data_IF_992309078593
#
_entry.id   IF_992309078593
#
_cell.length_a   1.000
_cell.length_b   1.000
_cell.length_c   1.000
_cell.angle_alpha   90.00
_cell.angle_beta   90.00
_cell.angle_gamma   90.00
#
_symmetry.space_group_name_H-M   'P 1'
#
loop_
_entity.id
_entity.type
_entity.pdbx_description
1 polymer ?
#
# COMPACT_ATOMS: atom_id res chain seq x y z
N UNK A 1 -13.80 -25.41 20.13
CA UNK A 1 -11.93 -24.76 19.63
C UNK A 1 -11.65 -25.40 19.08
N UNK A 2 -11.43 -26.87 19.29
CA UNK A 2 -10.54 -28.16 18.66
C UNK A 2 -11.15 -28.24 16.44
N UNK A 3 -12.13 -27.76 16.56
CA UNK A 3 -12.29 -27.78 14.58
C UNK A 3 -11.66 -26.53 14.56
N UNK A 4 -11.55 -25.26 15.08
CA UNK A 4 -11.48 -24.01 14.30
C UNK A 4 -9.26 -24.09 14.35
N UNK A 5 -9.36 -24.84 15.51
CA UNK A 5 -7.60 -24.83 15.56
C UNK A 5 -6.98 -25.94 14.64
N UNK A 6 -8.15 -26.53 14.38
CA UNK A 6 -7.50 -27.81 12.85
C UNK A 6 -7.48 -27.36 11.59
N UNK A 7 -8.16 -26.55 11.62
CA UNK A 7 -8.84 -25.54 10.56
C UNK A 7 -8.04 -24.42 10.29
N UNK A 8 -7.20 -24.03 11.36
CA UNK A 8 -5.93 -23.37 11.10
C UNK A 8 -4.81 -23.67 10.73
N UNK A 9 -4.53 -25.14 11.31
CA UNK A 9 -3.07 -25.58 11.61
C UNK A 9 -3.07 -25.90 9.64
N UNK A 10 -4.44 -26.49 9.09
CA UNK A 10 -4.65 -26.80 7.59
C UNK A 10 -4.39 -26.08 6.82
N UNK A 11 -4.27 -24.52 7.42
CA UNK A 11 -3.66 -23.20 6.52
C UNK A 11 -2.82 -22.96 6.59
N UNK A 12 -1.64 -24.12 7.47
CA UNK A 12 -0.23 -23.11 7.56
C UNK A 12 0.40 -23.68 6.52
N UNK A 13 1.73 -22.85 6.32
CA UNK A 13 2.77 -22.73 5.11
C UNK A 13 3.04 -24.59 5.25
N UNK A 14 3.10 -24.85 3.89
CA UNK A 14 4.07 -26.38 3.60
C UNK A 14 4.68 -26.92 4.60
N UNK A 15 5.58 -25.51 4.57
CA UNK A 15 7.42 -25.82 4.92
C UNK A 15 7.31 -24.85 6.11
N UNK A 16 8.10 -25.27 7.49
CA UNK A 16 8.34 -24.09 8.22
C UNK A 16 9.74 -23.32 8.08
N UNK A 17 9.95 -22.13 8.37
CA UNK A 17 10.83 -21.06 7.96
C UNK A 17 12.63 -21.67 7.47
N UNK A 18 12.81 -22.92 8.81
CA UNK A 18 13.97 -23.22 8.65
C UNK A 18 13.70 -24.34 7.36
N UNK A 19 13.09 -24.97 6.78
CA UNK A 19 12.74 -26.15 5.63
C UNK A 19 12.91 -25.20 4.33
N UNK A 20 12.52 -24.10 4.61
CA UNK A 20 12.48 -23.04 3.40
C UNK A 20 14.16 -22.39 3.22
N UNK A 21 14.86 -22.62 4.39
CA UNK A 21 16.17 -21.92 4.30
C UNK A 21 16.86 -23.13 3.77
N UNK A 22 16.78 -24.37 4.22
CA UNK A 22 17.73 -25.21 4.05
C UNK A 22 17.14 -25.72 2.42
N UNK A 23 15.87 -25.61 2.01
CA UNK A 23 15.57 -25.80 0.83
C UNK A 23 16.33 -24.81 -0.25
N UNK A 24 16.70 -23.67 0.18
CA UNK A 24 16.72 -23.01 -0.45
C UNK A 24 18.60 -22.63 -0.84
N UNK A 25 18.83 -23.10 0.39
CA UNK A 25 20.51 -23.35 -0.02
C UNK A 25 20.80 -24.98 -0.78
N UNK A 26 20.08 -25.89 -0.59
CA UNK A 26 20.09 -26.94 -1.84
C UNK A 26 19.82 -26.53 -2.93
N UNK A 27 18.80 -25.57 -3.49
CA UNK A 27 18.48 -25.40 -4.92
C UNK A 27 19.52 -24.49 -5.12
N UNK A 28 20.19 -23.17 -4.06
CA UNK A 28 21.46 -22.67 -4.67
C UNK A 28 22.16 -23.31 -5.71
N UNK A 29 22.39 -24.40 -4.79
CA UNK A 29 23.77 -25.37 -5.56
C UNK A 29 23.43 -26.08 -6.54
N UNK A 30 22.22 -26.56 -6.96
CA UNK A 30 21.79 -27.25 -8.12
C UNK A 30 22.05 -26.31 -9.54
N UNK A 31 22.41 -27.30 -10.36
CA UNK A 31 22.99 -27.19 -12.50
C UNK A 31 21.80 -26.22 -12.40
N UNK A 32 22.12 -25.42 -13.32
CA UNK A 32 20.84 -24.76 -13.86
C UNK A 32 19.62 -25.39 -14.61
N UNK A 33 20.03 -26.59 -15.45
CA UNK A 33 19.00 -27.24 -15.47
C UNK A 33 18.31 -28.25 -14.98
N UNK A 34 18.46 -28.08 -13.43
CA UNK A 34 17.92 -28.70 -12.58
C UNK A 34 16.85 -27.58 -11.59
N UNK A 35 17.33 -26.09 -11.94
CA UNK A 35 16.45 -25.28 -11.04
C UNK A 35 15.32 -25.10 -11.84
N UNK A 36 14.40 -25.42 -10.86
CA UNK A 36 13.02 -25.61 -11.60
C UNK A 36 12.06 -24.59 -10.48
N UNK A 37 11.52 -23.78 -10.96
CA UNK A 37 10.17 -23.39 -10.46
C UNK A 37 8.87 -23.75 -10.70
N UNK A 38 7.71 -24.06 -9.61
CA UNK A 38 6.45 -24.27 -10.37
C UNK A 38 5.54 -23.53 -10.18
N UNK A 39 4.94 -22.55 -11.30
CA UNK A 39 4.32 -21.34 -11.35
C UNK A 39 2.55 -21.57 -11.05
N UNK A 40 2.14 -23.05 -10.54
CA UNK A 40 1.13 -23.44 -10.47
C UNK A 40 1.44 -23.16 -8.25
N UNK A 41 2.08 -24.20 -8.07
CA UNK A 41 2.41 -24.26 -6.99
C UNK A 41 3.16 -22.94 -6.16
N UNK A 42 3.91 -22.26 -7.05
CA UNK A 42 4.50 -20.77 -6.44
C UNK A 42 5.37 -21.30 -5.36
N UNK A 43 6.29 -22.62 -5.99
CA UNK A 43 7.67 -22.94 -5.22
C UNK A 43 8.78 -23.28 -6.34
N UNK A 44 10.01 -23.05 -5.60
CA UNK A 44 11.16 -23.83 -5.92
C UNK A 44 11.32 -24.98 -5.44
N UNK A 45 11.41 -25.90 -6.49
CA UNK A 45 11.72 -27.51 -6.80
C UNK A 45 12.67 -27.92 -6.50
N UNK A 46 13.11 -28.98 -5.69
CA UNK A 46 14.27 -29.99 -5.51
C UNK A 46 14.04 -31.07 -6.31
N UNK A 47 15.01 -31.62 -7.31
CA UNK A 47 15.44 -32.77 -8.29
C UNK A 47 14.03 -33.82 -7.70
N UNK A 48 13.80 -34.08 -7.03
CA UNK A 48 13.03 -35.60 -5.99
C UNK A 48 11.60 -34.71 -6.30
N UNK A 49 11.31 -33.86 -6.20
CA UNK A 49 10.06 -33.20 -6.31
C UNK A 49 9.55 -33.25 -8.14
N UNK A 50 10.29 -32.75 -9.32
CA UNK A 50 10.12 -33.18 -10.33
C UNK A 50 8.96 -33.47 -11.03
N UNK A 51 9.26 -34.85 -10.41
CA UNK A 51 7.96 -35.57 -10.94
C UNK A 51 6.42 -35.60 -10.85
N UNK A 52 6.40 -35.58 -9.40
CA UNK A 52 4.96 -34.79 -8.66
C UNK A 52 4.27 -33.33 -9.43
N UNK A 53 5.88 -32.32 -10.09
CA UNK A 53 5.39 -31.52 -10.70
C UNK A 53 5.24 -31.45 -12.55
N UNK A 54 5.23 -32.86 -12.65
CA UNK A 54 5.42 -32.89 -14.21
C UNK A 54 4.22 -32.15 -14.97
N UNK A 55 3.23 -32.67 -14.58
CA UNK A 55 1.87 -32.26 -14.92
C UNK A 55 1.53 -30.49 -14.28
N UNK A 56 2.24 -30.00 -14.05
CA UNK A 56 2.42 -28.39 -13.32
C UNK A 56 3.17 -27.79 -14.64
N UNK A 57 2.64 -26.43 -14.67
CA UNK A 57 3.89 -25.26 -15.35
C UNK A 57 5.04 -25.05 -14.61
N UNK A 58 5.85 -25.32 -15.16
CA UNK A 58 7.52 -25.28 -14.40
C UNK A 58 8.40 -24.41 -15.64
N UNK A 59 9.06 -23.41 -14.90
CA UNK A 59 9.99 -22.70 -15.63
C UNK A 59 11.47 -23.10 -14.98
N UNK A 60 12.66 -23.00 -15.89
CA UNK A 60 14.26 -23.02 -15.39
C UNK A 60 14.39 -21.36 -14.74
N UNK A 61 15.36 -21.34 -13.48
CA UNK A 61 15.65 -20.11 -12.98
C UNK A 61 17.01 -20.10 -12.95
N UNK A 62 17.05 -18.63 -13.40
CA UNK A 62 18.09 -18.33 -13.39
C UNK A 62 18.89 -17.19 -11.51
N UNK A 63 20.44 -17.53 -11.44
CA UNK A 63 20.43 -16.48 -10.60
C UNK A 63 20.11 -15.41 -10.14
N UNK A 64 19.75 -14.32 -11.31
CA UNK A 64 19.49 -13.10 -11.41
C UNK A 64 17.95 -13.52 -10.91
N UNK A 65 17.22 -14.21 -11.10
CA UNK A 65 15.79 -14.15 -11.00
C UNK A 65 15.49 -14.72 -9.41
N UNK A 66 16.52 -15.53 -9.05
CA UNK A 66 16.61 -16.29 -7.26
C UNK A 66 16.70 -14.92 -6.52
N UNK A 67 17.84 -13.62 -7.24
CA UNK A 67 17.54 -12.56 -6.39
C UNK A 67 16.74 -11.25 -6.27
N UNK A 68 15.43 -11.69 -7.24
CA UNK A 68 14.34 -11.30 -7.57
C UNK A 68 13.30 -12.06 -7.62
N UNK A 69 12.64 -12.15 -6.06
CA UNK A 69 11.60 -13.06 -6.29
C UNK A 69 10.11 -12.52 -7.14
N UNK A 70 9.85 -11.25 -6.65
CA UNK A 70 8.91 -10.40 -7.39
C UNK A 70 8.84 -10.73 -9.37
N UNK A 71 9.43 -11.00 -9.51
CA UNK A 71 9.50 -11.30 -11.07
C UNK A 71 8.96 -13.17 -10.71
N UNK A 72 9.23 -14.11 -9.67
CA UNK A 72 9.28 -15.66 -10.40
C UNK A 72 7.78 -15.69 -9.45
N UNK A 73 6.90 -15.14 -8.29
CA UNK A 73 5.79 -14.90 -7.55
C UNK A 73 5.42 -14.38 -8.02
N UNK A 74 3.84 -14.78 -8.64
CA UNK A 74 2.86 -14.58 -9.00
C UNK A 74 2.17 -13.19 -7.78
N UNK A 75 2.13 -12.31 -8.18
CA UNK A 75 0.99 -11.15 -7.19
C UNK A 75 0.29 -11.59 -6.63
N UNK A 76 -0.24 -11.59 -5.46
CA UNK A 76 -1.58 -11.50 -4.43
C UNK A 76 -2.11 -10.06 -4.53
N UNK A 77 -2.61 -10.30 -5.51
CA UNK A 77 -3.38 -8.14 -6.46
C UNK A 77 -4.82 -8.55 -5.69
N UNK A 78 -5.40 -9.28 -4.84
CA UNK A 78 -6.78 -9.88 -4.04
C UNK A 78 -6.89 -8.12 -3.26
N UNK A 79 -7.86 -7.07 -3.72
CA UNK A 79 -7.83 -5.78 -3.07
C UNK A 79 -8.29 -6.20 -1.73
N UNK A 80 -9.05 -7.10 -1.31
CA UNK A 80 -9.80 -7.83 -0.18
C UNK A 80 -8.83 -8.66 0.97
N UNK A 81 -7.84 -9.18 0.49
CA UNK A 81 -6.66 -9.69 1.38
C UNK A 81 -5.45 -8.97 1.11
N UNK A 82 -4.26 -10.18 0.44
CA UNK A 82 -3.22 -9.34 0.44
C UNK A 82 -2.84 -7.78 -0.18
N UNK A 83 -3.31 -7.73 -1.34
CA UNK A 83 -3.36 -6.02 -2.08
C UNK A 83 -2.12 -6.36 -2.47
N UNK A 84 -1.06 -6.91 -2.84
CA UNK A 84 0.37 -6.82 -2.97
C UNK A 84 0.49 -6.43 -4.52
N UNK A 85 0.85 -4.59 -4.10
CA UNK A 85 1.15 -4.39 -5.63
C UNK A 85 2.63 -3.85 -5.29
N UNK A 86 3.45 -4.11 -6.35
CA UNK A 86 4.74 -3.84 -6.70
C UNK A 86 5.13 -2.80 -7.09
N UNK A 87 6.13 -2.17 -6.63
CA UNK A 87 6.46 -1.02 -7.04
C UNK A 87 6.86 -0.91 -8.09
N UNK A 88 7.10 -0.16 -9.25
CA UNK A 88 7.61 0.50 -10.45
C UNK A 88 9.64 0.29 -10.27
N UNK A 89 9.81 -0.24 -10.97
CA UNK A 89 11.44 0.09 -10.82
C UNK A 89 12.08 1.57 -10.62
N UNK A 90 11.50 2.31 -10.89
CA UNK A 90 11.64 4.15 -10.99
C UNK A 90 11.21 4.23 -9.52
N UNK A 91 10.76 3.84 -8.92
CA UNK A 91 10.34 3.84 -7.58
C UNK A 91 10.53 3.66 -6.59
N UNK A 92 11.04 2.55 -6.82
CA UNK A 92 11.98 1.29 -5.78
C UNK A 92 13.42 1.70 -5.93
N UNK A 93 13.40 2.27 -7.10
CA UNK A 93 15.79 2.89 -6.94
C UNK A 93 15.12 4.14 -6.56
N UNK A 94 14.32 4.74 -6.89
CA UNK A 94 13.92 6.23 -5.77
C UNK A 94 14.18 6.47 -4.38
N UNK A 95 13.67 5.36 -3.96
CA UNK A 95 13.59 4.97 -2.68
C UNK A 95 15.18 4.51 -2.13
N UNK A 96 15.39 3.56 -2.49
CA UNK A 96 17.14 2.87 -2.54
C UNK A 96 17.80 4.10 -2.18
N UNK A 97 17.99 4.62 -3.50
CA UNK A 97 18.74 5.80 -3.46
C UNK A 97 18.27 6.84 -2.78
N UNK A 98 17.13 7.09 -2.47
CA UNK A 98 17.44 8.29 -1.06
C UNK A 98 17.58 7.74 0.23
N UNK A 99 17.56 6.38 0.67
CA UNK A 99 17.52 6.16 1.81
C UNK A 99 18.90 5.69 2.05
N UNK A 100 20.06 5.60 0.84
CA UNK A 100 21.41 5.43 0.64
C UNK A 100 22.20 6.75 1.00
N UNK A 101 21.34 8.01 -0.07
CA UNK A 101 21.93 9.32 0.43
C UNK A 101 21.81 10.11 1.38
N UNK A 102 21.06 9.41 2.35
CA UNK A 102 20.73 9.78 3.66
C UNK A 102 21.41 9.31 4.72
N UNK A 103 22.73 8.17 4.01
CA UNK A 103 23.26 7.55 5.21
C UNK A 103 22.63 6.59 6.06
N UNK A 104 21.69 6.02 5.42
CA UNK A 104 20.84 4.61 6.25
C UNK A 104 21.81 3.81 6.25
N UNK A 105 21.93 2.39 6.73
CA UNK A 105 22.70 1.34 6.53
C UNK A 105 21.86 0.25 6.97
N UNK A 106 20.57 0.51 7.61
CA UNK A 106 19.62 -1.10 7.77
C UNK A 106 18.39 -0.16 7.58
N UNK A 107 17.47 -1.40 7.01
CA UNK A 107 16.31 -1.09 6.12
C UNK A 107 15.31 -1.95 6.23
N UNK A 108 14.42 -1.53 7.55
CA UNK A 108 13.19 -2.79 7.83
C UNK A 108 11.79 -2.53 6.69
N UNK A 109 12.08 -3.56 6.15
CA UNK A 109 10.97 -3.56 4.97
C UNK A 109 9.74 -4.38 5.05
N UNK A 110 9.04 -3.28 5.82
CA UNK A 110 7.31 -3.86 5.53
C UNK A 110 6.36 -4.09 4.46
N UNK A 111 6.27 -5.14 4.65
CA UNK A 111 5.01 -5.35 3.24
C UNK A 111 5.99 -4.48 1.76
N UNK A 112 7.17 -4.48 1.81
CA UNK A 112 7.98 -4.05 0.53
C UNK A 112 9.17 -4.83 -0.14
N UNK A 113 8.42 -6.11 -0.60
CA UNK A 113 9.58 -6.47 -1.41
C UNK A 113 10.30 -6.58 -2.32
N UNK A 114 10.01 -5.54 -3.16
CA UNK A 114 10.95 -5.27 -4.32
C UNK A 114 11.68 -4.11 -3.50
N UNK A 115 11.73 -3.47 -2.56
CA UNK A 115 12.37 -2.75 -2.26
C UNK A 115 13.35 -3.77 -1.43
N UNK A 116 13.35 -4.50 -0.65
CA UNK A 116 14.30 -5.80 -0.09
C UNK A 116 15.30 -6.27 -1.31
N UNK A 117 14.41 -6.41 -2.19
CA UNK A 117 15.40 -7.37 -3.62
C UNK A 117 15.95 -6.28 -3.86
N UNK A 118 15.70 -4.61 -3.95
CA UNK A 118 16.88 -4.17 -4.76
C UNK A 118 17.90 -3.73 -3.91
N UNK A 119 17.58 -3.70 -2.30
CA UNK A 119 18.88 -3.39 -1.54
C UNK A 119 19.77 -4.71 -1.40
N UNK A 120 19.38 -5.80 -1.75
CA UNK A 120 19.83 -6.89 -2.14
C UNK A 120 20.72 -6.83 -3.64
N UNK A 121 20.54 -6.73 -3.76
CA UNK A 121 21.19 -6.67 -5.45
C UNK A 121 22.13 -5.09 -5.66
N UNK A 122 22.47 -4.10 -4.19
CA UNK A 122 23.34 -3.63 -4.16
C UNK A 122 24.67 -3.71 -4.07
N UNK A 123 25.84 -3.55 -4.43
CA UNK A 123 26.81 -3.92 -4.27
C UNK A 123 27.80 -2.77 -4.05
N UNK A 124 27.63 -1.32 -4.80
CA UNK A 124 28.61 -0.55 -4.44
C UNK A 124 28.92 -0.43 -2.43
N UNK A 125 27.79 -0.01 -2.14
CA UNK A 125 27.43 0.03 -0.46
C UNK A 125 26.12 -0.68 0.38
N UNK A 126 26.89 -1.96 0.81
CA UNK A 126 25.70 -3.12 1.15
C UNK A 126 25.28 -2.43 2.31
N UNK A 127 24.00 -2.73 2.15
CA UNK A 127 22.82 -1.76 3.36
C UNK A 127 22.09 -3.71 3.88
N UNK A 128 21.77 -3.64 5.41
CA UNK A 128 21.44 -4.98 5.56
C UNK A 128 19.72 -4.39 5.56
N UNK A 129 18.63 -5.07 5.35
CA UNK A 129 17.62 -5.41 5.42
C UNK A 129 16.70 -7.03 5.64
N UNK A 130 15.52 -6.23 6.46
CA UNK A 130 14.80 -7.64 7.13
C UNK A 130 13.62 -7.20 6.20
N UNK A 131 12.77 -7.76 5.94
CA UNK A 131 11.53 -8.33 5.11
C UNK A 131 10.70 -8.60 6.27
N UNK A 132 9.31 -7.88 6.76
CA UNK A 132 8.21 -8.33 7.14
C UNK A 132 7.12 -8.31 6.26
N UNK A 133 6.72 -9.17 6.19
CA UNK A 133 5.35 -10.04 5.53
C UNK A 133 4.42 -10.71 5.53
N UNK A 134 3.12 -10.61 4.98
CA UNK A 134 2.37 -11.38 5.58
C UNK A 134 2.02 -12.89 4.12
N UNK A 135 3.14 -12.36 3.03
CA UNK A 135 3.31 -13.07 1.98
C UNK A 135 4.24 -14.29 2.24
N UNK A 136 4.23 -15.55 3.03
CA UNK A 136 5.03 -16.60 3.13
C UNK A 136 6.18 -17.31 1.99
N UNK A 137 5.38 -17.19 1.13
CA UNK A 137 6.08 -17.95 -0.18
C UNK A 137 7.69 -16.77 -0.38
N UNK A 138 7.48 -16.01 0.22
CA UNK A 138 9.17 -14.94 0.10
C UNK A 138 10.09 -15.66 0.99
N UNK A 139 9.56 -16.67 1.75
CA UNK A 139 10.60 -17.55 2.94
C UNK A 139 11.29 -17.88 2.08
N UNK A 140 11.17 -18.98 0.97
CA UNK A 140 11.87 -19.69 0.55
C UNK A 140 13.05 -18.93 -0.33
N UNK A 141 12.86 -17.55 -0.44
CA UNK A 141 14.30 -17.30 -0.58
C UNK A 141 15.31 -16.39 -0.02
N UNK A 142 14.59 -16.38 1.26
CA UNK A 142 15.74 -15.38 2.38
C UNK A 142 16.15 -16.06 3.36
N UNK A 143 17.44 -15.84 4.03
CA UNK A 143 17.31 -16.77 5.38
C UNK A 143 16.53 -15.95 6.38
N UNK A 144 16.78 -16.62 7.63
CA UNK A 144 16.03 -16.74 8.87
C UNK A 144 16.35 -14.98 8.95
N UNK A 145 17.80 -14.55 8.79
CA UNK A 145 17.77 -13.02 9.08
C UNK A 145 17.67 -12.11 8.22
N UNK A 146 16.36 -12.17 7.25
CA UNK A 146 16.20 -11.62 6.20
C UNK A 146 14.54 -11.35 6.17
N UNK A 147 14.13 -12.16 6.54
CA UNK A 147 12.48 -12.10 6.54
C UNK A 147 11.69 -13.07 7.76
N UNK A 148 11.06 -12.11 7.74
CA UNK A 148 9.65 -12.72 9.31
C UNK A 148 8.23 -12.98 8.77
N UNK A 149 7.66 -13.99 8.56
CA UNK A 149 6.22 -13.78 8.43
C UNK A 149 5.72 -13.20 9.51
N UNK A 150 5.37 -11.97 9.24
CA UNK A 150 4.40 -10.95 9.74
C UNK A 150 3.11 -10.66 9.48
N UNK A 151 2.58 -10.25 10.32
CA UNK A 151 0.66 -9.75 10.05
C UNK A 151 1.23 -7.82 10.68
N UNK A 152 1.49 -7.27 9.75
CA UNK A 152 0.86 -5.75 10.54
C UNK A 152 -0.04 -5.30 10.43
N UNK A 153 -1.57 -6.18 10.73
CA UNK A 153 -2.26 -5.21 11.24
C UNK A 153 -2.50 -5.51 12.67
N UNK A 154 -2.16 -6.23 13.57
CA UNK A 154 -2.04 -6.91 14.62
C UNK A 154 -0.53 -7.43 15.45
N UNK A 155 0.47 -6.93 14.36
CA UNK A 155 1.83 -6.88 14.94
C UNK A 155 2.00 -8.46 15.76
N UNK A 156 1.92 -9.53 14.73
CA UNK A 156 1.89 -10.87 15.09
C UNK A 156 2.97 -11.25 13.99
N UNK A 157 3.93 -12.46 14.96
CA UNK A 157 5.26 -13.20 14.61
C UNK A 157 4.57 -14.29 13.84
N UNK A 158 4.74 -14.96 13.15
CA UNK A 158 4.03 -16.39 12.98
C UNK A 158 5.21 -17.57 13.32
N UNK A 159 6.47 -16.71 13.13
CA UNK A 159 7.69 -17.45 13.46
C UNK A 159 8.18 -17.18 15.45
N UNK A 160 6.59 -16.55 16.28
CA UNK A 160 6.45 -16.50 17.70
C UNK A 160 8.49 -15.63 18.25
N UNK A 161 8.49 -16.03 18.90
CA UNK A 161 9.98 -15.11 19.80
C UNK A 161 10.93 -15.21 18.84
N UNK A 162 11.45 -16.43 18.46
CA UNK A 162 12.34 -16.21 17.28
C UNK A 162 12.74 -15.33 16.33
N UNK A 163 10.95 -15.12 15.79
CA UNK A 163 11.27 -14.06 14.75
C UNK A 163 11.26 -12.62 15.40
N UNK A 164 10.97 -12.41 16.46
CA UNK A 164 10.55 -11.29 17.57
C UNK A 164 12.19 -11.03 17.99
N UNK A 165 13.13 -11.69 17.95
CA UNK A 165 14.64 -11.80 18.88
C UNK A 165 15.46 -11.58 17.12
N UNK A 166 14.77 -11.59 15.94
CA UNK A 166 15.56 -11.69 14.72
C UNK A 166 15.09 -10.13 14.06
N UNK A 167 13.82 -9.61 14.66
CA UNK A 167 13.75 -7.84 14.53
C UNK A 167 14.27 -7.20 16.04
N UNK A 168 14.49 -7.39 16.86
CA UNK A 168 15.15 -7.01 18.14
C UNK A 168 16.79 -6.68 17.73
N UNK A 169 17.16 -7.64 17.29
CA UNK A 169 18.46 -7.69 16.62
C UNK A 169 18.65 -6.89 15.07
N UNK A 170 17.89 -6.50 14.56
CA UNK A 170 17.66 -5.99 13.67
C UNK A 170 17.50 -4.72 13.80
N UNK A 171 16.79 -4.40 14.80
CA UNK A 171 16.32 -2.66 15.74
C UNK A 171 17.50 -2.25 16.43
N UNK A 172 18.59 -3.18 16.72
CA UNK A 172 19.81 -2.58 17.68
C UNK A 172 20.74 -1.93 16.75
N UNK A 173 21.32 -0.61 16.69
CA UNK A 173 21.75 0.18 16.36
C UNK A 173 22.97 0.25 17.00
N UNK A 174 24.31 -0.30 15.95
CA UNK A 174 25.89 0.30 16.08
C UNK A 174 26.17 1.73 15.56
N UNK A 175 27.36 2.35 16.05
CA UNK A 175 27.64 3.30 15.33
C UNK A 175 27.74 3.39 13.91
N UNK A 176 27.09 4.63 13.25
CA UNK A 176 26.85 4.38 11.92
C UNK A 176 25.83 3.35 10.98
N UNK A 177 25.04 2.47 11.93
CA UNK A 177 24.22 1.90 11.48
C UNK A 177 22.74 2.11 11.85
N UNK A 178 22.04 3.74 11.25
CA UNK A 178 21.00 3.93 11.57
C UNK A 178 19.76 3.07 10.68
N UNK A 179 19.22 2.62 11.49
CA UNK A 179 17.47 2.47 10.79
C UNK A 179 16.74 2.92 10.07
N UNK A 180 16.40 3.05 9.11
CA UNK A 180 14.84 3.85 9.08
C UNK A 180 13.63 2.38 8.66
N UNK A 181 12.82 2.49 8.56
CA UNK A 181 11.24 1.69 8.81
C UNK A 181 11.03 1.98 6.99
N UNK A 182 10.58 1.15 6.24
CA UNK A 182 9.69 1.54 5.23
C UNK A 182 8.60 0.34 4.54
N UNK A 183 7.83 0.82 4.97
CA UNK A 183 6.12 0.66 5.12
C UNK A 183 5.11 0.34 3.73
N UNK A 184 4.50 -0.03 2.85
CA UNK A 184 3.45 0.10 2.26
C UNK A 184 2.40 -1.28 2.68
N UNK A 185 1.91 -0.91 3.66
CA UNK A 185 0.45 -1.53 3.89
C UNK A 185 -0.64 -1.52 2.85
N UNK A 186 -1.56 -2.59 2.94
CA UNK A 186 -2.79 -2.92 2.25
C UNK A 186 -3.64 -1.28 2.13
N UNK A 187 -3.50 -0.63 1.05
CA UNK A 187 -4.53 0.64 1.21
C UNK A 187 -6.07 0.40 1.64
N UNK A 188 -6.78 -1.12 1.29
CA UNK A 188 -8.02 -0.98 1.96
C UNK A 188 -8.09 -1.64 3.40
N UNK A 189 -6.85 -1.43 4.53
CA UNK A 189 -6.76 -1.65 5.47
C UNK A 189 -6.94 -0.37 6.46
N UNK A 190 -7.78 -0.65 7.95
CA UNK A 190 -7.85 -0.04 8.66
C UNK A 190 -6.11 1.08 9.05
N UNK A 191 -6.34 1.92 9.30
CA UNK A 191 -5.03 2.86 9.22
C UNK A 191 -4.69 2.95 10.85
N UNK A 192 -5.65 2.75 11.75
CA UNK A 192 -5.59 2.82 12.95
C UNK A 192 -4.93 1.20 13.49
N UNK A 193 -4.84 0.26 13.31
CA UNK A 193 -4.76 -0.96 13.32
C UNK A 193 -3.05 -0.79 12.86
N UNK A 194 -2.46 -0.51 11.88
CA UNK A 194 -1.48 -0.02 11.04
C UNK A 194 -0.30 1.04 11.71
N UNK A 195 -1.06 2.27 11.92
CA UNK A 195 -0.22 3.04 13.00
C UNK A 195 0.55 2.11 14.24
N UNK A 196 -0.46 1.35 14.90
CA UNK A 196 -0.21 0.98 16.08
C UNK A 196 0.78 -0.20 15.62
N UNK A 197 1.02 -1.31 15.22
CA UNK A 197 2.10 -1.82 14.55
C UNK A 197 3.31 -1.04 14.78
N UNK A 198 3.19 0.04 13.70
CA UNK A 198 4.76 0.61 13.78
C UNK A 198 4.58 1.69 14.63
N UNK A 199 4.11 2.08 15.71
CA UNK A 199 4.13 2.38 16.92
C UNK A 199 4.86 1.02 18.09
N UNK A 200 4.60 0.38 17.71
CA UNK A 200 4.91 -0.58 18.70
C UNK A 200 6.57 -1.00 17.85
N UNK A 201 6.29 -1.05 16.42
CA UNK A 201 7.56 -1.40 16.33
C UNK A 201 9.07 -0.03 16.71
N UNK A 202 8.25 1.17 16.66
CA UNK A 202 9.30 2.63 17.47
C UNK A 202 9.55 2.34 18.98
N UNK A 203 8.52 1.84 19.39
CA UNK A 203 8.90 1.60 20.92
C UNK A 203 10.22 0.67 21.15
N UNK A 204 10.19 -0.43 20.51
CA UNK A 204 11.02 -1.43 20.64
C UNK A 204 12.44 -0.95 19.97
N UNK A 205 12.26 -0.31 19.27
CA UNK A 205 13.82 0.56 18.25
C UNK A 205 14.01 1.43 19.59
N UNK A 206 13.40 2.24 20.05
CA UNK A 206 13.48 3.25 21.50
C UNK A 206 14.16 2.16 22.76
N UNK A 207 13.62 1.59 22.92
CA UNK A 207 13.88 0.48 24.00
C UNK A 207 15.33 -0.06 24.19
N UNK A 208 15.91 -0.39 22.26
CA UNK A 208 17.05 -0.78 22.05
C UNK A 208 18.31 -0.07 22.34
N UNK A 209 18.04 1.50 22.31
CA UNK A 209 18.87 2.36 21.65
C UNK A 209 19.64 3.00 22.86
N UNK A 210 19.54 2.61 23.88
CA UNK A 210 20.07 3.08 25.69
C UNK A 210 20.32 4.09 25.42
N UNK A 211 19.59 5.23 24.59
CA UNK A 211 20.07 6.93 24.45
C UNK A 211 18.48 6.68 25.58
N UNK A 212 18.68 7.97 26.31
CA UNK A 212 17.69 8.71 27.65
C UNK A 212 17.02 9.27 26.89
N UNK A 213 17.11 9.56 25.30
CA UNK A 213 15.97 10.78 25.06
C UNK A 213 15.02 9.49 24.13
N UNK A 214 13.94 9.23 25.36
CA UNK A 214 12.51 8.68 25.04
C UNK A 214 11.76 8.99 23.92
N UNK A 215 11.54 10.46 23.40
CA UNK A 215 11.29 11.15 22.74
C UNK A 215 11.19 11.06 20.52
N UNK A 216 12.36 10.56 20.59
CA UNK A 216 12.63 10.16 19.22
C UNK A 216 11.89 9.15 18.85
N UNK A 217 11.29 8.94 17.55
CA UNK A 217 10.77 8.08 17.29
C UNK A 217 11.35 7.40 16.09
N UNK A 218 11.12 5.93 15.76
CA UNK A 218 12.23 5.82 14.25
C UNK A 218 12.01 6.31 13.30
N UNK A 219 12.81 6.32 12.40
CA UNK A 219 12.68 6.85 11.10
C UNK A 219 12.19 6.38 10.14
N UNK A 220 10.85 6.70 9.77
CA UNK A 220 9.79 6.03 9.01
C UNK A 220 9.36 7.15 7.57
N UNK A 221 9.08 6.00 6.39
CA UNK A 221 8.36 6.10 5.48
C UNK A 221 7.59 5.24 5.11
N UNK A 222 5.84 5.89 5.33
CA UNK A 222 5.12 5.09 5.46
C UNK A 222 4.35 5.56 3.73
N UNK A 223 4.44 4.46 2.89
CA UNK A 223 4.07 4.61 1.66
C UNK A 223 2.02 4.49 1.56
N UNK A 224 1.25 5.50 1.30
CA UNK A 224 -0.15 5.13 1.19
C UNK A 224 -0.83 6.57 0.20
N UNK A 225 -2.12 6.34 0.57
CA UNK A 225 -2.91 7.37 -0.53
C UNK A 225 -3.04 8.55 0.22
N UNK A 226 -2.45 10.16 -0.60
CA UNK A 226 -2.64 11.11 0.40
C UNK A 226 -3.91 11.27 0.85
N UNK A 227 -5.28 10.96 0.60
CA UNK A 227 -6.82 11.13 1.27
C UNK A 227 -6.79 10.80 2.32
N UNK A 228 -5.48 9.92 2.72
CA UNK A 228 -5.86 9.36 4.06
C UNK A 228 -5.46 9.98 4.88
N UNK A 229 -4.34 11.30 4.89
CA UNK A 229 -3.43 12.02 5.40
C UNK A 229 -3.99 12.71 6.92
N UNK A 230 -5.18 12.79 6.80
CA UNK A 230 -6.12 13.49 8.19
C UNK A 230 -6.20 11.80 8.88
N UNK A 231 -5.96 10.96 8.89
CA UNK A 231 -6.52 9.61 9.88
C UNK A 231 -4.80 9.39 9.87
N UNK A 232 -3.84 9.72 8.93
CA UNK A 232 -2.24 8.93 9.40
C UNK A 232 -1.97 10.13 10.10
N UNK A 233 -2.61 11.35 10.30
CA UNK A 233 -1.58 12.55 11.66
C UNK A 233 -2.40 12.36 12.72
N UNK A 234 -3.47 11.98 12.71
CA UNK A 234 -4.44 11.55 14.16
C UNK A 234 -3.76 10.59 14.76
N UNK A 235 -3.27 9.90 13.92
CA UNK A 235 -2.34 8.33 14.60
C UNK A 235 -0.87 8.94 15.15
N UNK A 236 -0.32 9.85 14.16
CA UNK A 236 0.79 9.90 13.78
C UNK A 236 1.18 11.34 13.54
N UNK A 237 0.88 11.90 14.20
CA UNK A 237 1.06 13.40 14.23
C UNK A 237 2.84 14.30 13.75
N UNK A 238 3.54 13.18 14.21
CA UNK A 238 5.13 13.64 13.49
C UNK A 238 5.35 13.61 11.96
N UNK A 239 4.41 12.61 11.45
CA UNK A 239 4.94 12.62 9.90
C UNK A 239 4.44 13.69 8.98
N UNK A 240 4.64 13.89 7.73
CA UNK A 240 4.51 14.83 7.25
C UNK A 240 4.69 14.38 5.39
N UNK A 241 3.53 14.61 4.75
CA UNK A 241 3.29 14.14 3.38
C UNK A 241 4.33 14.73 2.67
N UNK A 242 5.18 14.30 1.86
CA UNK A 242 5.80 14.62 0.47
C UNK A 242 5.08 14.21 -0.65
N UNK A 243 5.85 15.50 -1.73
CA UNK A 243 4.63 15.33 -3.10
C UNK A 243 5.27 14.23 -4.23
N UNK A 244 6.16 13.21 -3.76
CA UNK A 244 7.05 11.82 -4.70
C UNK A 244 5.93 11.41 -5.27
N UNK A 245 5.40 10.69 -6.20
CA UNK A 245 4.39 10.03 -6.63
C UNK A 245 4.98 8.78 -6.53
N UNK A 246 4.26 8.02 -5.85
CA UNK A 246 5.26 6.43 -5.94
C UNK A 246 4.07 5.71 -6.70
N UNK A 247 4.74 5.18 -8.26
CA UNK A 247 3.95 4.11 -9.03
C UNK A 247 4.12 2.43 -8.83
N UNK A 248 3.10 1.43 -9.24
CA UNK A 248 2.80 0.71 -8.91
C UNK A 248 2.62 0.27 -10.45
N UNK A 249 3.48 -1.22 -10.90
CA UNK A 249 3.20 -2.05 -12.31
C UNK A 249 1.67 -2.84 -12.18
N UNK A 250 1.39 -3.23 -10.67
CA UNK A 250 0.06 -4.12 -11.35
C UNK A 250 -1.18 -3.15 -10.68
N UNK A 251 -0.82 -2.40 -10.77
CA UNK A 251 -2.39 -1.04 -10.07
C UNK A 251 -2.88 -0.54 -10.91
N UNK A 252 -4.22 -0.63 -11.15
CA UNK A 252 -4.86 -0.41 -12.27
C UNK A 252 -4.81 1.30 -12.55
N UNK A 253 -4.80 2.04 -11.48
CA UNK A 253 -5.10 3.72 -11.41
C UNK A 253 -3.78 4.46 -10.59
N UNK A 254 -2.87 3.31 -10.44
CA UNK A 254 -1.47 3.80 -9.18
C UNK A 254 -0.27 3.93 -9.89
N UNK A 255 -0.73 4.57 -11.29
CA UNK A 255 0.69 4.50 -12.15
C UNK A 255 0.17 5.49 -13.03
N UNK A 256 1.73 6.54 -13.60
CA UNK A 256 1.63 7.52 -14.29
C UNK A 256 0.83 6.90 -15.86
N UNK A 257 -0.09 7.36 -15.74
CA UNK A 257 -1.09 6.89 -17.35
C UNK A 257 -1.19 8.13 -18.57
N UNK A 258 -1.62 7.28 -19.78
CA UNK A 258 -1.91 8.34 -21.20
C UNK A 258 -3.30 8.14 -20.93
N UNK A 259 -4.03 7.71 -20.46
CA UNK A 259 -5.66 7.83 -20.28
C UNK A 259 -6.17 7.63 -18.39
N UNK A 260 -7.42 8.55 -17.77
CA UNK A 260 -7.59 8.02 -16.85
C UNK A 260 -7.19 9.66 -15.88
N UNK A 261 -6.74 8.81 -14.71
CA UNK A 261 -5.71 10.03 -13.82
C UNK A 261 -4.40 9.49 -14.33
N UNK A 262 -3.89 11.42 -14.51
CA UNK A 262 -2.59 10.74 -15.39
C UNK A 262 -1.29 11.15 -14.15
N UNK A 263 -1.82 10.67 -12.74
CA UNK A 263 -0.59 10.47 -11.62
C UNK A 263 -1.20 9.25 -10.60
N UNK A 264 -0.12 8.96 -10.30
CA UNK A 264 -0.39 8.28 -9.24
C UNK A 264 -1.44 8.95 -7.76
N UNK A 265 -2.06 8.45 -6.80
CA UNK A 265 -2.70 9.11 -5.61
C UNK A 265 -1.59 8.79 -4.30
N UNK A 266 -0.68 7.70 -4.42
CA UNK A 266 -0.01 7.07 -3.69
C UNK A 266 1.54 8.01 -3.24
N UNK A 267 1.36 8.69 -2.08
CA UNK A 267 2.86 9.59 -1.70
C UNK A 267 3.49 8.83 -0.60
N UNK A 268 4.57 9.45 0.19
CA UNK A 268 5.51 9.38 1.37
C UNK A 268 4.97 10.17 2.37
N UNK A 269 4.60 9.40 3.74
CA UNK A 269 4.42 9.94 4.50
C UNK A 269 5.82 10.13 5.49
N UNK A 270 5.70 10.78 6.58
CA UNK A 270 8.10 10.38 7.13
C UNK A 270 7.84 11.47 8.03
N UNK A 271 8.31 11.03 9.35
CA UNK A 271 9.22 11.88 9.76
C UNK A 271 10.77 12.39 10.19
N UNK A 272 11.43 11.95 8.60
CA UNK A 272 12.44 12.82 8.24
C UNK A 272 12.29 14.14 8.07
N UNK A 273 13.32 14.97 7.63
CA UNK A 273 13.06 16.48 7.86
C UNK A 273 12.99 16.41 5.54
N UNK A 274 11.46 17.00 5.40
CA UNK A 274 11.11 17.18 4.13
C UNK A 274 12.36 17.78 3.30
N UNK A 275 13.46 18.83 3.89
CA UNK A 275 14.38 19.07 2.87
C UNK A 275 14.97 18.46 2.47
N UNK A 276 15.55 17.46 3.59
CA UNK A 276 16.76 16.56 3.32
C UNK A 276 16.55 15.28 1.79
N UNK A 277 14.85 14.65 1.79
CA UNK A 277 14.29 14.24 0.70
C UNK A 277 14.50 14.91 -0.64
N UNK A 278 15.31 14.92 -1.38
CA UNK A 278 15.64 15.58 -2.87
C UNK A 278 14.57 14.97 -3.68
N UNK A 279 13.75 14.90 -4.05
CA UNK A 279 12.73 15.12 -5.03
C UNK A 279 13.08 14.94 -6.63
N UNK A 280 13.56 14.05 -7.73
CA UNK A 280 14.18 14.29 -9.08
C UNK A 280 13.81 15.40 -10.16
N UNK A 281 14.39 16.03 -10.33
CA UNK A 281 14.07 17.04 -11.36
C UNK A 281 13.31 16.62 -12.48
N UNK A 282 14.16 15.79 -12.79
CA UNK A 282 14.58 15.14 -14.26
C UNK A 282 12.66 14.60 -14.19
N UNK A 283 11.65 13.90 -13.47
CA UNK A 283 10.43 13.74 -12.71
C UNK A 283 9.33 15.11 -12.94
N UNK A 284 10.27 16.18 -12.64
CA UNK A 284 9.16 17.39 -13.01
C UNK A 284 8.93 17.57 -11.67
N UNK A 285 10.02 17.63 -10.40
CA UNK A 285 9.49 18.01 -8.92
C UNK A 285 10.93 19.24 -9.08
N UNK A 286 10.59 19.72 -8.06
CA UNK A 286 11.27 21.55 -7.98
C UNK A 286 11.39 21.47 -6.11
N UNK A 287 12.84 22.29 -6.06
CA UNK A 287 12.27 22.61 -4.47
C UNK A 287 11.37 24.22 -4.19
N UNK A 288 10.83 24.08 -3.27
CA UNK A 288 10.37 25.22 -2.65
C UNK A 288 11.13 25.96 -1.39
N UNK A 289 11.64 26.91 -1.42
CA UNK A 289 12.24 27.85 -0.25
C UNK A 289 11.79 28.16 0.69
N UNK A 290 10.29 28.68 0.41
CA UNK A 290 8.83 28.76 1.67
C UNK A 290 8.98 27.89 2.47
N UNK A 291 8.53 26.37 1.62
CA UNK A 291 8.24 25.44 2.51
C UNK A 291 9.30 24.88 3.04
N UNK A 292 10.82 25.03 2.44
CA UNK A 292 11.67 23.94 2.75
C UNK A 292 11.29 22.03 2.23
N UNK A 293 10.67 22.24 1.22
CA UNK A 293 10.93 20.62 0.98
C UNK A 293 10.34 20.97 -0.60
N UNK A 294 10.50 19.38 -1.79
CA UNK A 294 10.58 19.35 -2.85
C UNK A 294 9.53 19.02 -3.07
N UNK A 295 8.67 19.69 -4.67
CA UNK A 295 7.15 19.78 -4.66
C UNK A 295 7.13 19.66 -5.87
N UNK A 296 6.25 19.01 -6.73
CA UNK A 296 5.96 18.64 -8.49
C UNK A 296 5.60 20.53 -8.71
N UNK A 297 6.32 20.05 -9.88
CA UNK A 297 6.20 22.11 -10.86
C UNK A 297 4.89 22.56 -10.36
N UNK A 298 3.92 21.95 -11.07
CA UNK A 298 2.75 22.18 -11.09
C UNK A 298 2.08 23.19 -9.35
N UNK A 299 2.64 22.29 -8.34
CA UNK A 299 2.37 22.84 -7.04
C UNK A 299 2.43 23.66 -6.82
N UNK A 300 2.16 25.14 -6.82
CA UNK A 300 2.58 26.48 -6.53
C UNK A 300 2.37 26.72 -5.26
N UNK A 301 3.28 27.76 -4.47
CA UNK A 301 3.09 28.42 -3.33
C UNK A 301 1.64 29.20 -3.17
N UNK A 302 1.22 28.74 -2.36
CA UNK A 302 0.38 29.59 -2.35
C UNK A 302 1.00 30.62 -0.79
N UNK A 303 0.69 32.08 -1.09
CA UNK A 303 1.32 32.71 -0.25
C UNK A 303 0.36 33.29 1.16
N UNK A 304 -0.73 33.35 0.20
CA UNK A 304 -1.96 33.29 1.65
C UNK A 304 -2.14 32.07 2.58
N UNK A 305 -1.93 31.20 2.25
CA UNK A 305 -2.14 30.17 2.91
C UNK A 305 -0.28 29.46 3.57
N UNK A 306 0.79 30.30 3.01
CA UNK A 306 2.00 29.86 3.40
C UNK A 306 2.37 28.62 2.98
N UNK A 307 1.86 27.80 2.03
CA UNK A 307 1.84 26.29 1.73
C UNK A 307 1.84 26.01 0.24
N UNK A 308 2.59 25.22 -0.42
CA UNK A 308 2.24 24.26 -1.21
C UNK A 308 1.06 23.29 -1.07
N UNK A 309 -0.24 23.99 -1.61
CA UNK A 309 -1.49 22.90 -1.28
C UNK A 309 -1.66 21.55 -2.04
N UNK A 310 -0.64 21.66 -2.91
CA UNK A 310 -1.72 20.74 -4.12
C UNK A 310 -1.37 19.72 -3.86
N UNK A 311 -2.23 18.54 -3.28
CA UNK A 311 -1.72 16.89 -3.44
C UNK A 311 -1.97 16.29 -4.97
N UNK A 312 -2.63 16.42 -5.68
CA UNK A 312 -2.77 15.57 -7.05
C UNK A 312 -2.00 16.33 -7.99
N UNK A 313 -0.97 17.30 -7.76
CA UNK A 313 0.17 17.61 -8.84
C UNK A 313 -0.73 18.31 -9.84
N UNK A 314 -2.11 19.01 -9.37
CA UNK A 314 -2.62 19.94 -10.55
C UNK A 314 -2.34 21.38 -9.51
N UNK A 315 -2.34 22.52 -10.42
CA UNK A 315 -2.56 24.07 -9.72
C UNK A 315 -3.81 24.15 -8.99
N UNK A 316 -3.65 24.55 -7.35
CA UNK A 316 -4.94 24.79 -7.02
C UNK A 316 -4.92 26.22 -6.70
N UNK A 317 -6.08 26.20 -6.44
CA UNK A 317 -6.26 28.17 -6.34
C UNK A 317 -7.13 28.29 -4.49
N UNK A 318 -6.57 29.36 -4.14
CA UNK A 318 -6.71 29.89 -3.15
C UNK A 318 -8.59 30.72 -3.12
N UNK A 319 -8.94 30.18 -2.16
CA UNK A 319 -10.48 30.47 -1.70
C UNK A 319 -10.55 31.67 -0.55
N UNK A 320 -10.61 33.16 -1.18
CA UNK A 320 -10.54 34.40 -0.06
C UNK A 320 -11.58 33.70 0.94
N UNK A 321 -13.03 33.79 0.43
CA UNK A 321 -13.75 33.68 1.61
C UNK A 321 -13.77 32.25 2.84
N UNK A 322 -12.87 31.29 2.12
CA UNK A 322 -12.94 29.73 3.18
C UNK A 322 -11.52 29.80 3.50
N UNK A 323 -10.91 30.87 3.46
CA UNK A 323 -9.13 31.04 3.91
C UNK A 323 -8.06 29.93 3.23
N UNK A 324 -8.58 29.41 2.62
CA UNK A 324 -8.02 27.90 1.97
C UNK A 324 -7.80 27.73 0.66
N UNK A 325 -6.68 26.64 0.52
CA UNK A 325 -6.81 26.30 -1.18
C UNK A 325 -7.60 25.07 -1.74
N UNK A 326 -7.94 25.36 -2.81
CA UNK A 326 -9.15 24.25 -2.90
C UNK A 326 -8.86 23.78 -4.59
N UNK A 327 -9.15 22.62 -4.40
CA UNK A 327 -8.82 22.26 -6.14
C UNK A 327 -9.60 22.76 -7.24
N UNK A 328 -8.82 23.22 -8.81
CA UNK A 328 -8.98 24.21 -9.56
C UNK A 328 -11.03 23.49 -9.84
N UNK A 329 -11.48 22.65 -9.84
CA UNK A 329 -12.44 22.12 -10.16
C UNK A 329 -13.63 22.33 -9.31
N UNK A 330 -13.14 22.89 -7.81
CA UNK A 330 -14.07 23.35 -6.61
C UNK A 330 -14.33 25.05 -6.96
N UNK A 331 -15.48 25.55 -6.78
CA UNK A 331 -16.12 27.09 -6.42
C UNK A 331 -17.10 26.60 -5.37
N UNK A 332 -16.55 28.19 -4.45
CA UNK A 332 -17.57 28.70 -3.30
C UNK A 332 -19.13 28.73 -3.30
N UNK A 333 -19.60 27.64 -2.85
CA UNK A 333 -21.35 27.86 -2.51
C UNK A 333 -21.27 29.08 -1.63
N UNK A 334 -22.20 29.88 -1.75
CA UNK A 334 -22.36 31.31 -1.09
C UNK A 334 -23.26 31.12 0.00
N UNK A 335 -24.50 29.99 -0.50
CA UNK A 335 -25.13 29.24 0.01
C UNK A 335 -25.04 28.73 1.76
N UNK A 336 -24.24 27.31 1.19
CA UNK A 336 -23.61 26.52 1.90
C UNK A 336 -22.02 26.93 2.22
N UNK A 337 -21.32 28.56 2.51
CA UNK A 337 -20.36 28.92 2.99
C UNK A 337 -19.16 28.44 2.85
N UNK A 338 -19.38 26.88 1.84
CA UNK A 338 -17.64 25.80 1.47
C UNK A 338 -17.48 25.91 0.16
N UNK A 339 -16.67 25.61 -0.24
CA UNK A 339 -16.26 25.05 -1.51
C UNK A 339 -16.43 23.99 -1.73
N UNK A 340 -17.36 23.44 -2.66
CA UNK A 340 -17.37 22.14 -3.11
C UNK A 340 -17.54 22.09 -4.53
N UNK A 341 -17.66 20.86 -5.47
CA UNK A 341 -18.01 20.53 -6.80
C UNK A 341 -19.12 21.55 -7.27
N UNK A 342 -19.17 22.22 -8.59
CA UNK A 342 -20.68 22.94 -9.00
C UNK A 342 -21.84 22.65 -8.48
N UNK A 343 -21.67 21.37 -9.16
CA UNK A 343 -23.42 20.37 -9.15
C UNK A 343 -23.16 19.62 -7.74
N UNK A 344 -22.79 20.17 -6.62
CA UNK A 344 -22.65 19.39 -5.06
C UNK A 344 -24.44 19.82 -4.78
N UNK A 345 -24.58 18.83 -4.17
CA UNK A 345 -26.14 19.54 -2.80
C UNK A 345 -26.04 20.59 -1.34
N UNK A 346 -26.20 21.68 -2.81
CA UNK A 346 -26.29 22.91 -1.64
C UNK A 346 -27.44 22.46 -0.55
N UNK A 347 -26.99 22.69 0.55
CA UNK A 347 -28.04 22.41 1.63
C UNK A 347 -29.17 23.70 1.47
N UNK A 348 -30.28 23.89 1.18
CA UNK A 348 -30.94 25.17 0.50
C UNK A 348 -31.18 25.45 2.19
N UNK A 349 -30.95 26.84 1.99
CA UNK A 349 -30.79 28.09 2.94
C UNK A 349 -32.65 27.73 3.99
N UNK A 350 -33.35 26.93 3.30
CA UNK A 350 -34.63 26.04 4.47
C UNK A 350 -34.42 24.72 4.48
N UNK A 351 -34.43 25.13 6.13
CA UNK A 351 -33.57 23.81 6.74
C UNK A 351 -34.49 22.27 6.75
N UNK A 352 -33.33 21.53 6.29
CA UNK A 352 -34.00 20.30 6.08
C UNK A 352 -33.44 19.72 7.75
N UNK A 353 -34.42 20.38 8.46
CA UNK A 353 -34.85 19.70 9.72
C UNK A 353 -35.15 18.83 9.39
N UNK A 354 -35.25 17.35 9.53
CA UNK A 354 -35.41 16.70 9.49
C UNK A 354 -34.89 14.90 9.80
N UNK A 355 -35.28 14.18 10.37
CA UNK A 355 -35.36 12.99 10.75
C UNK A 355 -35.03 11.96 9.55
N UNK A 356 -34.13 11.81 7.90
CA UNK A 356 -34.09 11.26 7.20
C UNK A 356 -34.81 9.41 7.40
N UNK A 357 -34.65 9.33 8.75
CA UNK A 357 -34.91 7.98 8.99
C UNK A 357 -36.51 7.48 9.31
N UNK A 358 -37.47 8.69 9.53
CA UNK A 358 -38.84 8.80 9.89
C UNK A 358 -39.80 10.09 9.53
N UNK A 359 -38.93 10.99 8.81
CA UNK A 359 -39.73 12.19 8.34
C UNK A 359 -39.87 13.60 9.10
N UNK A 360 -39.50 13.10 10.48
CA UNK A 360 -39.99 14.00 11.33
C UNK A 360 -39.25 15.45 11.67
N UNK A 361 -39.71 16.41 11.34
CA UNK A 361 -38.56 17.98 11.60
C UNK A 361 -38.22 18.00 12.68
N UNK A 362 -38.32 17.34 13.75
CA UNK A 362 -38.20 17.58 15.44
C UNK A 362 -36.79 17.21 15.57
N UNK A 363 -36.43 16.35 14.77
CA UNK A 363 -34.73 15.80 15.31
C UNK A 363 -34.20 15.70 14.22
N UNK A 364 -32.65 15.26 14.39
CA UNK A 364 -31.71 14.55 13.79
C UNK A 364 -31.50 13.30 13.70
N UNK A 365 -31.25 12.53 12.37
CA UNK A 365 -31.41 11.03 12.24
C UNK A 365 -30.40 10.40 13.49
N UNK A 366 -29.45 10.71 14.10
CA UNK A 366 -28.45 10.40 15.47
C UNK A 366 -29.64 10.38 16.52
N UNK A 367 -30.17 11.37 16.89
CA UNK A 367 -31.23 11.67 18.28
C UNK A 367 -32.74 10.64 17.89
N UNK A 368 -33.06 9.75 17.03
CA UNK A 368 -34.17 9.40 16.19
C UNK A 368 -34.85 8.02 16.98
N UNK A 369 -35.82 8.16 17.80
CA UNK A 369 -36.26 7.29 18.71
C UNK A 369 -36.79 5.80 18.10
N UNK A 370 -37.54 6.28 16.57
CA UNK A 370 -37.03 5.41 15.94
C UNK A 370 -36.30 3.81 15.71
N UNK A 371 -34.69 4.32 15.86
CA UNK A 371 -33.70 3.92 15.58
C UNK A 371 -33.34 3.29 16.78
N UNK A 372 -33.91 3.67 17.85
CA UNK A 372 -33.68 3.00 18.89
C UNK A 372 -34.66 1.76 19.49
N UNK A 373 -35.74 1.95 18.92
CA UNK A 373 -36.91 0.66 19.07
C UNK A 373 -36.23 0.00 18.12
N UNK A 374 -35.51 -0.23 16.99
CA UNK A 374 -35.06 -0.96 16.04
C UNK A 374 -34.09 -1.97 16.28
N UNK A 375 -32.94 -1.34 17.51
CA UNK A 375 -31.90 -1.80 18.05
C UNK A 375 -32.51 -3.15 19.14
N UNK A 376 -33.50 -2.30 19.68
CA UNK A 376 -33.90 -3.22 20.81
C UNK A 376 -35.01 -4.71 20.32
N UNK A 377 -35.46 -4.11 19.63
CA UNK A 377 -36.27 -5.75 18.52
C UNK A 377 -35.11 -6.86 18.18
N UNK A 378 -33.55 -6.32 18.10
CA UNK A 378 -32.82 -7.47 17.40
C UNK A 378 -31.46 -8.47 17.87
N UNK A 379 -32.21 -8.53 19.22
CA UNK A 379 -31.67 -9.57 20.22
C UNK A 379 -32.96 -10.53 20.72
N UNK A 380 -33.08 -11.54 19.83
CA UNK A 380 -34.15 -12.75 19.79
C UNK A 380 -34.09 -13.63 18.93
N UNK A 381 -33.91 -15.12 19.43
CA UNK A 381 -32.93 -15.96 18.49
C UNK A 381 -33.44 -16.36 16.92
N UNK A 382 -32.55 -16.42 16.02
CA UNK A 382 -32.65 -16.98 14.61
C UNK A 382 -33.20 -18.13 14.53
N UNK A 383 -34.51 -17.62 13.88
CA UNK A 383 -35.65 -18.86 13.31
C UNK A 383 -34.65 -18.83 11.57
N UNK A 384 -34.45 -19.87 11.24
CA UNK A 384 -34.47 -20.55 9.58
C UNK A 384 -35.80 -20.03 8.76
N UNK A 385 -35.21 -19.64 8.15
CA UNK A 385 -35.85 -19.31 6.99
C UNK A 385 -35.64 -19.20 5.13
N UNK A 386 -35.71 -20.14 4.77
CA UNK A 386 -35.64 -20.45 3.20
C UNK A 386 -35.88 -19.52 2.18
N UNK A 387 -35.04 -19.27 1.33
CA UNK A 387 -35.32 -18.81 -0.49
C UNK A 387 -36.61 -17.71 -0.52
N UNK A 388 -35.98 -16.52 -1.40
CA UNK A 388 -36.67 -16.15 -2.49
C UNK A 388 -35.79 -15.25 -3.35
N UNK A 389 -35.21 -15.08 -4.37
CA UNK A 389 -34.66 -14.25 -4.98
C UNK A 389 -36.07 -13.17 -6.21
N UNK A 390 -35.48 -11.84 -6.03
CA UNK A 390 -36.09 -11.33 -7.05
C UNK A 390 -35.42 -9.48 -7.05
N UNK A 391 -34.49 -9.58 -8.19
CA UNK A 391 -34.04 -8.35 -8.44
C UNK A 391 -35.20 -7.68 -9.44
N UNK A 392 -35.48 -6.23 -9.12
CA UNK A 392 -35.82 -5.64 -9.53
C UNK A 392 -35.38 -4.59 -10.70
N UNK A 393 -34.82 -4.99 -11.84
CA UNK A 393 -33.90 -4.24 -12.91
C UNK A 393 -35.19 -3.48 -13.68
N UNK A 394 -35.95 -2.40 -13.65
CA UNK A 394 -37.35 -1.72 -14.60
C UNK A 394 -36.11 -1.54 -15.59
N UNK A 395 -36.38 -1.98 -17.03
CA UNK A 395 -35.92 -1.79 -18.35
C UNK A 395 -37.18 -0.71 -19.03
N UNK A 396 -36.56 0.31 -19.63
CA UNK A 396 -37.04 1.23 -20.76
C UNK A 396 -37.27 0.67 -21.88
N UNK A 397 -38.53 0.37 -22.94
CA UNK A 397 -38.48 -0.51 -24.48
C UNK A 397 -37.92 0.73 -25.11
N UNK A 398 -37.52 0.21 -26.43
CA UNK A 398 -37.61 0.73 -27.40
C UNK A 398 -36.37 1.24 -28.38
N UNK A 399 -35.56 0.23 -29.42
CA UNK A 399 -35.25 0.90 -30.98
C UNK A 399 -34.73 -1.10 -30.80
N UNK A 400 -34.96 -0.98 -32.62
CA UNK A 400 -35.00 -1.93 -33.07
C UNK A 400 -33.26 -2.84 -33.56
N UNK A 401 -33.06 -4.19 -33.35
CA UNK A 401 -31.83 -4.49 -34.00
C UNK A 401 -32.20 -4.93 -35.54
N UNK A 402 -30.95 -4.26 -36.09
CA UNK A 402 -30.66 -5.03 -37.49
C UNK A 402 -29.23 -5.68 -37.26
N UNK A 403 -29.23 -7.02 -37.65
CA UNK A 403 -27.97 -8.30 -38.07
C UNK A 403 -27.11 -7.44 -39.46
N UNK A 404 -26.02 -7.65 -39.44
CA UNK A 404 -25.43 -7.82 -40.43
C UNK A 404 -24.14 -7.90 -40.62
N UNK A 405 -23.52 -9.02 -40.62
CA UNK A 405 -22.08 -9.30 -40.87
C UNK A 405 -21.64 -9.13 -42.39
N UNK A 406 -20.62 -8.79 -42.33
CA UNK A 406 -19.39 -8.97 -43.73
C UNK A 406 -18.16 -8.10 -43.51
N UNK A 407 -17.02 -9.03 -43.55
CA UNK A 407 -16.19 -8.04 -44.55
C UNK A 407 -14.57 -7.74 -43.86
N UNK A 408 -13.83 -8.35 -43.54
CA UNK A 408 -12.34 -7.62 -43.47
C UNK A 408 -11.83 -7.35 -45.02
N UNK A 409 -10.82 -6.76 -44.77
CA UNK A 409 -9.78 -6.43 -45.74
C UNK A 409 -9.13 -5.18 -45.90
N UNK A 410 -7.94 -5.33 -45.53
CA UNK A 410 -6.65 -4.55 -45.98
C UNK A 410 -6.61 -3.03 -45.54
N UNK A 411 -4.95 -3.03 -44.31
CA UNK A 411 -4.34 -2.09 -45.53
C UNK A 411 -3.02 -2.43 -43.91
N UNK A 412 -1.89 -3.52 -44.42
CA UNK A 412 -0.82 -3.06 -44.18
C UNK A 412 0.30 -2.37 -45.16
N UNK A 413 1.12 -1.83 -44.76
CA UNK A 413 1.47 -0.48 -46.14
C UNK A 413 1.77 0.80 -46.26
N UNK A 414 2.84 1.76 -45.26
CA UNK A 414 3.31 2.49 -45.58
C UNK A 414 4.63 2.72 -44.65
N UNK A 415 5.78 2.16 -45.56
CA UNK A 415 6.94 2.56 -44.86
C UNK A 415 7.60 3.09 -46.46
N UNK A 416 8.42 4.42 -46.34
CA UNK A 416 9.35 4.95 -47.28
C UNK A 416 8.83 6.05 -48.21
N UNK A 417 9.32 7.17 -47.30
CA UNK A 417 10.47 8.06 -48.18
C UNK A 417 11.06 8.56 -46.39
#
# INVERSE_FOLDING_TARGET
MLAREAEMLSKRPRFSQQECCSRFLQFASLPFIEKKFCEDCQILLLPAEHSAHSAHRTTTVTAAQLRRPSILLRPLDNKKSNAQYLFTDRSAHFLLDTLAGLGYKKVLCVGTPRLQELIKLRNLEPMKSLLLDIDFRYAQFYSQDEFCHYNMFNHHFFGGEASRAVLDGFLSEADGEQVVMVADPPFGGLVKPLANSFSLISQTWRKLRNSGDSNIDIPIIWIFPYFFEPRILECLPALTMLDYQVDYDNHPLYKHGKTGRRQSPVRLFTNILPKHIVLPREEGYRFCSMCQRYVCSLNKHCTKCNLCPSKDGREWKHCSACGKCVKPSWSHCTSCGRCALPDHPCRQADGGNGCFSCGSLEHRQKACPLRDMQRKNSFGPKAKSLGKKASHYLAKPGAKKKSGAANGAKKRAAHAL
#
